data_IF_553017265830
#
_entry.id   IF_553017265830
#
_cell.length_a   1.000
_cell.length_b   1.000
_cell.length_c   1.000
_cell.angle_alpha   90.00
_cell.angle_beta   90.00
_cell.angle_gamma   90.00
#
_symmetry.space_group_name_H-M   'P 1'
#
loop_
_entity.id
_entity.type
_entity.pdbx_description
1 polymer ?
#
# COMPACT_ATOMS: atom_id res chain seq x y z
N UNK A 1 19.34 -8.61 -0.62
CA UNK A 1 18.51 -8.02 0.80
C UNK A 1 17.75 -6.86 0.29
N UNK A 2 16.91 -6.98 1.06
CA UNK A 2 16.21 -5.82 0.81
C UNK A 2 15.73 -4.65 1.57
N UNK A 3 17.53 -3.86 1.32
CA UNK A 3 17.52 -2.61 2.00
C UNK A 3 17.18 -1.30 1.54
N UNK A 4 16.31 0.01 3.07
CA UNK A 4 16.08 0.80 2.56
C UNK A 4 17.52 1.85 2.57
N UNK A 5 17.00 1.81 0.96
CA UNK A 5 18.31 3.10 0.60
C UNK A 5 17.68 4.58 0.78
N UNK A 6 19.25 4.75 1.86
CA UNK A 6 19.46 6.65 2.15
C UNK A 6 19.34 7.52 1.39
N UNK A 7 20.26 7.00 0.46
CA UNK A 7 20.38 8.33 -0.60
C UNK A 7 19.62 8.31 -1.77
N UNK A 8 18.58 7.37 -2.21
CA UNK A 8 18.01 7.12 -3.07
C UNK A 8 16.65 7.88 -1.95
N UNK A 9 16.15 7.59 -1.17
CA UNK A 9 15.61 8.15 -0.46
C UNK A 9 15.64 9.60 0.23
N UNK A 10 17.05 10.23 0.32
CA UNK A 10 17.14 11.91 0.61
C UNK A 10 16.74 12.28 -0.97
N UNK A 11 17.31 11.45 -1.91
CA UNK A 11 17.06 12.00 -3.16
C UNK A 11 15.31 12.47 -3.49
N UNK A 12 14.67 11.41 -3.34
CA UNK A 12 12.93 12.06 -3.05
C UNK A 12 13.04 12.72 -1.74
N UNK A 13 13.14 12.89 -0.56
CA UNK A 13 12.63 13.98 -0.25
C UNK A 13 13.13 15.00 -0.43
N UNK A 14 14.18 15.51 -1.04
CA UNK A 14 14.64 16.89 -1.86
C UNK A 14 13.72 17.09 -2.64
N UNK A 15 13.47 16.27 -3.51
CA UNK A 15 12.59 16.34 -4.59
C UNK A 15 10.61 16.83 -3.98
N UNK A 16 10.48 16.32 -2.97
CA UNK A 16 9.38 16.42 -2.20
C UNK A 16 9.28 17.81 -1.46
N UNK A 17 10.40 18.70 -1.80
CA UNK A 17 10.00 19.55 -0.86
C UNK A 17 9.40 19.90 0.49
N UNK A 18 9.15 19.08 1.55
CA UNK A 18 9.18 18.57 2.68
C UNK A 18 7.41 17.82 3.06
N UNK A 19 6.68 17.49 1.84
CA UNK A 19 5.77 16.94 1.51
C UNK A 19 5.97 15.39 1.70
N UNK A 20 7.18 14.79 1.86
CA UNK A 20 7.53 13.32 2.27
C UNK A 20 8.15 13.06 3.66
N UNK A 21 8.03 12.01 3.53
CA UNK A 21 9.16 10.93 5.06
C UNK A 21 9.53 9.72 4.68
N UNK A 22 10.94 9.92 4.88
CA UNK A 22 11.24 8.24 4.78
C UNK A 22 11.33 7.39 6.27
N UNK A 23 11.19 6.67 5.88
CA UNK A 23 10.97 5.61 7.19
C UNK A 23 11.95 4.56 7.00
N UNK A 24 13.22 4.17 6.80
CA UNK A 24 14.06 3.57 6.92
C UNK A 24 14.22 2.36 7.43
N UNK A 25 13.58 1.16 7.57
CA UNK A 25 12.81 -0.08 8.22
C UNK A 25 13.22 -1.40 7.41
N UNK A 26 13.64 -2.06 7.82
CA UNK A 26 13.08 -3.67 7.31
C UNK A 26 12.48 -4.25 7.68
N UNK A 27 11.36 -4.85 7.13
CA UNK A 27 10.03 -4.96 7.02
C UNK A 27 10.35 -6.82 6.62
N UNK A 28 11.01 -7.09 8.40
CA UNK A 28 10.96 -8.65 8.04
C UNK A 28 10.31 -9.01 8.96
N UNK A 29 9.26 -8.60 10.20
CA UNK A 29 8.88 -9.02 11.51
C UNK A 29 7.27 -7.83 11.54
N UNK A 30 6.34 -8.60 11.91
CA UNK A 30 5.18 -8.00 11.70
C UNK A 30 5.29 -6.80 12.90
N UNK A 31 6.04 -6.59 13.70
CA UNK A 31 6.29 -5.59 14.36
C UNK A 31 7.12 -4.21 13.51
N UNK A 32 7.64 -4.72 12.60
CA UNK A 32 8.59 -3.72 11.80
C UNK A 32 7.28 -2.99 11.28
N UNK A 33 6.54 -3.60 10.54
CA UNK A 33 5.20 -2.88 9.92
C UNK A 33 4.45 -2.82 10.40
N UNK A 34 4.13 -2.65 11.74
CA UNK A 34 3.66 -2.02 12.65
C UNK A 34 3.91 -0.74 13.01
N UNK A 35 5.32 -0.83 13.39
CA UNK A 35 6.48 0.33 13.76
C UNK A 35 6.31 1.71 12.31
N UNK A 36 5.79 0.96 11.31
CA UNK A 36 6.06 1.91 10.22
C UNK A 36 4.60 2.70 9.79
N UNK A 37 3.58 1.81 10.20
CA UNK A 37 2.00 2.36 10.31
C UNK A 37 2.23 3.44 11.31
N UNK A 38 2.79 3.02 12.23
CA UNK A 38 2.80 4.00 13.34
C UNK A 38 3.29 5.25 13.25
N UNK A 39 4.13 5.38 12.42
CA UNK A 39 5.38 6.57 12.24
C UNK A 39 5.06 7.60 11.44
N UNK A 40 3.87 6.36 10.38
CA UNK A 40 3.25 7.25 9.16
C UNK A 40 1.92 7.79 9.76
N UNK A 41 1.15 7.23 10.77
CA UNK A 41 0.54 8.09 11.44
C UNK A 41 0.43 9.15 12.70
N UNK A 42 2.09 8.66 13.18
CA UNK A 42 2.44 10.31 14.11
C UNK A 42 2.44 11.50 13.09
N UNK A 43 2.86 11.05 11.75
CA UNK A 43 3.54 12.21 10.86
C UNK A 43 2.40 13.34 10.38
N UNK A 44 1.40 12.11 9.80
CA UNK A 44 0.39 12.77 9.10
C UNK A 44 -0.87 12.55 9.38
N UNK A 45 -1.33 12.06 10.61
CA UNK A 45 -2.75 11.36 11.12
C UNK A 45 -3.73 10.79 10.61
N UNK A 46 -3.11 10.45 9.45
CA UNK A 46 -3.85 9.59 8.40
C UNK A 46 -3.23 8.77 7.43
N UNK A 47 -3.71 7.52 6.65
CA UNK A 47 -3.38 7.14 5.59
C UNK A 47 -4.13 6.89 4.59
N UNK A 48 -3.98 7.56 3.82
CA UNK A 48 -4.89 7.38 2.74
C UNK A 48 -4.71 6.27 1.04
N UNK A 49 -3.91 5.94 1.11
CA UNK A 49 -3.09 4.55 0.17
C UNK A 49 -2.46 4.02 0.58
N UNK A 50 -2.14 2.56 -0.06
CA UNK A 50 -1.16 1.99 0.72
C UNK A 50 -0.44 1.22 -0.66
N UNK A 51 0.71 1.41 -1.26
CA UNK A 51 1.58 0.82 -2.70
C UNK A 51 2.56 0.16 -2.17
N UNK A 52 2.35 -1.41 -2.26
CA UNK A 52 3.39 -2.47 -2.34
C UNK A 52 3.87 -2.54 -3.48
N UNK A 53 5.35 -2.45 -3.12
CA UNK A 53 6.09 -2.41 -4.07
C UNK A 53 7.77 -3.02 -4.12
N UNK A 54 7.67 -3.05 -2.39
CA UNK A 54 8.82 -3.80 -1.93
C UNK A 54 9.32 -5.05 -2.69
N UNK A 55 10.44 -5.75 -3.25
CA UNK A 55 10.51 -7.27 -3.61
C UNK A 55 11.62 -7.34 -4.20
N UNK A 56 12.32 -8.53 -3.91
CA UNK A 56 13.88 -8.95 -4.89
C UNK A 56 13.40 -10.21 -5.33
N UNK A 57 13.64 -9.88 -6.78
CA UNK A 57 13.73 -11.49 -7.78
C UNK A 57 15.31 -12.25 -6.86
N UNK A 58 14.95 -12.99 -6.37
CA UNK A 58 16.09 -13.91 -6.25
C UNK A 58 16.16 -15.04 -7.30
N UNK A 59 15.66 -15.07 -8.23
CA UNK A 59 16.49 -16.27 -9.80
C UNK A 59 15.94 -17.97 -9.14
N UNK A 60 14.52 -17.82 -7.62
CA UNK A 60 14.60 -18.96 -7.16
C UNK A 60 13.12 -19.50 -8.22
N UNK A 61 13.70 -20.50 -8.91
CA UNK A 61 12.31 -21.34 -9.73
C UNK A 61 12.91 -22.70 -10.18
N UNK A 62 11.85 -22.97 -11.10
CA UNK A 62 11.76 -24.85 -10.74
C UNK A 62 13.40 -25.39 -10.79
N UNK A 63 14.01 -24.89 -11.91
CA UNK A 63 15.34 -25.39 -12.08
C UNK A 63 16.39 -25.50 -10.96
N UNK A 64 15.95 -24.03 -10.60
CA UNK A 64 17.58 -23.21 -9.69
C UNK A 64 16.97 -23.35 -7.98
N UNK A 65 15.68 -23.75 -7.56
CA UNK A 65 15.67 -23.66 -6.32
C UNK A 65 14.54 -24.75 -5.55
N UNK A 66 14.49 -24.72 -4.55
CA UNK A 66 13.39 -26.00 -3.79
C UNK A 66 12.67 -25.24 -3.19
N UNK A 67 11.45 -26.49 -2.12
CA UNK A 67 10.56 -26.17 -1.62
C UNK A 67 10.51 -24.82 -0.40
N UNK A 68 11.23 -25.25 0.43
CA UNK A 68 12.40 -24.12 0.91
C UNK A 68 12.49 -23.03 0.91
N UNK A 69 13.39 -22.73 -0.50
CA UNK A 69 13.64 -21.78 -0.56
C UNK A 69 12.76 -20.97 -1.66
N UNK A 70 11.75 -21.62 -1.76
CA UNK A 70 10.72 -20.73 -2.67
C UNK A 70 10.23 -20.26 -1.51
N UNK A 71 9.58 -20.94 -0.35
CA UNK A 71 8.72 -20.45 0.95
C UNK A 71 9.44 -19.62 1.16
N UNK A 72 10.92 -19.37 1.20
CA UNK A 72 11.56 -18.20 1.92
C UNK A 72 11.69 -16.72 0.88
N UNK A 73 11.44 -17.22 -0.22
CA UNK A 73 11.15 -16.03 -1.35
C UNK A 73 10.03 -15.56 -1.37
N UNK A 74 9.11 -16.45 -1.22
CA UNK A 74 7.44 -15.95 -0.79
C UNK A 74 7.26 -14.99 0.35
N UNK A 75 8.11 -15.40 1.79
CA UNK A 75 7.80 -14.99 2.68
C UNK A 75 8.57 -13.30 2.61
N UNK A 76 9.94 -13.35 2.09
CA UNK A 76 10.48 -12.52 1.84
C UNK A 76 9.95 -10.85 1.07
N UNK A 77 9.13 -11.73 0.44
CA UNK A 77 8.40 -10.54 -0.88
C UNK A 77 6.84 -10.55 -0.31
N UNK A 78 6.05 -11.39 0.25
CA UNK A 78 4.62 -11.23 0.37
C UNK A 78 4.31 -11.11 1.64
N UNK A 79 5.30 -11.64 2.54
CA UNK A 79 4.37 -11.04 4.42
C UNK A 79 4.91 -9.89 4.95
N UNK A 80 5.38 -8.89 4.43
CA UNK A 80 5.23 -7.54 4.58
C UNK A 80 4.03 -6.98 4.07
N UNK A 81 3.76 -7.30 2.89
CA UNK A 81 2.34 -6.97 1.94
C UNK A 81 1.11 -6.99 2.72
N UNK A 82 1.17 -8.22 3.59
CA UNK A 82 0.18 -8.55 4.12
C UNK A 82 0.18 -7.84 5.74
N UNK A 83 1.14 -8.09 6.28
CA UNK A 83 0.93 -7.21 7.38
C UNK A 83 0.89 -5.91 7.50
N UNK A 84 1.30 -4.84 6.57
CA UNK A 84 1.36 -3.85 6.62
C UNK A 84 -0.23 -3.14 5.90
N UNK A 85 -0.96 -4.12 5.04
CA UNK A 85 -1.91 -4.13 4.76
C UNK A 85 -3.34 -4.60 6.12
N UNK A 86 -3.16 -5.64 7.01
CA UNK A 86 -3.69 -5.18 7.86
C UNK A 86 -3.82 -4.38 9.34
N UNK A 87 -2.37 -4.16 9.34
CA UNK A 87 -2.49 -3.23 10.30
C UNK A 87 -2.77 -1.20 9.92
N UNK A 88 -2.59 -1.09 8.40
CA UNK A 88 -3.06 0.20 7.61
C UNK A 88 -5.13 0.04 7.44
N UNK A 89 -5.55 -1.43 7.63
CA UNK A 89 -6.82 -1.44 7.04
C UNK A 89 -7.90 -0.60 8.12
N UNK A 90 -7.76 -0.43 9.42
CA UNK A 90 -8.97 0.52 9.74
C UNK A 90 -8.23 1.81 9.44
N UNK A 91 -7.61 2.66 9.18
CA UNK A 91 -7.61 3.86 8.18
C UNK A 91 -7.87 4.00 6.90
N UNK A 92 -7.53 3.09 6.62
CA UNK A 92 -7.80 3.46 4.96
C UNK A 92 -9.44 2.91 4.39
N UNK A 93 -10.23 2.06 5.67
CA UNK A 93 -11.72 2.28 5.55
C UNK A 93 -12.23 3.19 5.90
N UNK A 94 -11.48 3.86 7.16
CA UNK A 94 -12.41 5.31 6.40
C UNK A 94 -12.39 6.32 5.87
N UNK A 95 -11.72 6.49 5.12
CA UNK A 95 -11.63 6.87 3.61
C UNK A 95 -13.06 6.66 2.93
N UNK A 96 -13.27 5.26 2.68
CA UNK A 96 -14.37 4.91 1.54
C UNK A 96 -15.92 4.83 2.10
N UNK A 97 -15.73 4.77 3.91
CA UNK A 97 -16.62 5.58 4.69
C UNK A 97 -16.83 6.75 4.71
N UNK A 98 -16.09 7.72 4.40
CA UNK A 98 -16.25 9.43 4.59
C UNK A 98 -16.83 9.43 3.00
N UNK A 99 -16.32 8.79 2.00
CA UNK A 99 -16.56 8.97 0.15
C UNK A 99 -17.94 8.14 0.19
N UNK A 100 -18.47 7.15 0.69
CA UNK A 100 -19.40 6.88 0.75
C UNK A 100 -20.85 7.62 1.97
N UNK A 101 -20.48 8.07 2.95
CA UNK A 101 -21.03 9.32 3.23
C UNK A 101 -21.70 10.80 2.65
N UNK A 102 -20.74 10.66 1.30
CA UNK A 102 -21.17 11.75 0.63
C UNK A 102 -22.17 10.89 -0.44
N UNK A 103 -22.51 9.78 -0.69
CA UNK A 103 -23.63 9.30 -1.19
C UNK A 103 -24.89 9.30 -0.22
N UNK A 104 -25.86 9.90 -0.33
CA UNK A 104 -26.85 8.90 0.81
C UNK A 104 -27.50 7.88 0.45
N UNK A 105 -27.49 7.05 1.46
CA UNK A 105 -27.73 5.55 1.40
C UNK A 105 -29.28 5.68 1.41
N UNK A 106 -30.43 6.26 0.19
CA UNK A 106 -31.65 6.41 0.00
C UNK A 106 -31.59 6.58 -1.65
N UNK A 107 -31.81 5.45 -2.43
CA UNK A 107 -32.33 5.36 -3.61
C UNK A 107 -32.71 3.47 -3.34
N UNK A 108 -33.86 2.96 -3.03
CA UNK A 108 -34.13 1.66 -3.11
C UNK A 108 -34.76 1.55 -3.99
N UNK A 109 -34.44 0.64 -5.17
CA UNK A 109 -34.99 0.65 -6.54
C UNK A 109 -37.49 0.45 -6.65
N UNK A 110 -36.74 1.40 -7.34
CA UNK A 110 -38.02 2.69 -8.22
C UNK A 110 -37.35 3.52 -9.07
N UNK A 111 -37.57 3.21 -10.54
CA UNK A 111 -37.25 3.87 -11.72
C UNK A 111 -35.63 3.61 -12.13
N UNK A 112 -35.59 2.58 -12.74
CA UNK A 112 -34.86 2.14 -14.15
C UNK A 112 -35.33 3.31 -14.81
N UNK A 113 -34.82 4.23 -15.64
CA UNK A 113 -34.51 4.98 -16.72
C UNK A 113 -34.14 6.04 -16.84
N UNK A 114 -32.89 6.37 -15.97
CA UNK A 114 -31.86 7.35 -16.55
C UNK A 114 -30.26 6.75 -16.83
N UNK A 115 -29.79 7.33 -17.81
CA UNK A 115 -28.78 6.97 -18.09
C UNK A 115 -27.65 8.04 -17.19
N UNK A 116 -26.43 7.03 -16.99
CA UNK A 116 -25.79 7.32 -15.88
C UNK A 116 -25.12 8.91 -16.68
N UNK A 117 -24.72 9.85 -15.46
CA UNK A 117 -23.96 10.82 -15.78
C UNK A 117 -22.60 10.58 -16.56
N UNK A 118 -21.62 10.78 -16.95
CA UNK A 118 -20.53 10.78 -17.56
C UNK A 118 -19.09 11.11 -16.26
N UNK A 119 -18.99 9.66 -15.81
CA UNK A 119 -18.32 10.02 -14.33
C UNK A 119 -17.25 9.39 -15.16
N UNK A 120 -15.74 10.79 -14.87
CA UNK A 120 -14.42 10.33 -15.55
C UNK A 120 -14.19 8.85 -14.43
N UNK A 121 -13.57 7.99 -15.48
CA UNK A 121 -13.21 7.00 -14.77
C UNK A 121 -12.09 7.25 -13.53
N UNK A 122 -11.75 7.04 -12.70
CA UNK A 122 -10.18 7.72 -11.82
C UNK A 122 -8.71 7.55 -13.13
N UNK A 123 -8.46 7.88 -13.76
CA UNK A 123 -6.76 7.51 -13.98
C UNK A 123 -6.11 6.64 -13.24
N UNK A 124 -6.83 5.26 -13.53
CA UNK A 124 -5.32 4.47 -13.20
C UNK A 124 -4.14 4.47 -13.85
N UNK A 125 -3.39 5.04 -13.16
CA UNK A 125 -2.04 5.83 -14.09
C UNK A 125 -1.21 4.36 -14.19
N UNK A 126 -1.19 3.10 -14.92
CA UNK A 126 -0.55 1.48 -14.92
C UNK A 126 0.82 2.17 -15.03
N UNK A 127 1.27 1.89 -13.93
CA UNK A 127 3.04 1.54 -14.10
C UNK A 127 3.94 0.66 -13.89
N UNK A 128 4.73 0.19 -14.71
CA UNK A 128 5.20 -0.66 -14.86
C UNK A 128 6.24 -1.14 -13.86
#
# INVERSE_FOLDING_TARGET
MLDPSEKEGKELLDLAKGKALQIPVRLFEAKDALDAINQTLKAYGRIDGLVNNAGVNDSIGLENGNPESFAHSVARNLHHYYQLAHYALPYLKKIQSSQHRQYPAARRLSQAKETPPDIPLPKVLNWL
#
